data_IF_007159691018
#
_entry.id   IF_007159691018
#
_cell.length_a   1.000
_cell.length_b   1.000
_cell.length_c   1.000
_cell.angle_alpha   90.00
_cell.angle_beta   90.00
_cell.angle_gamma   90.00
#
_symmetry.space_group_name_H-M   'P 1'
#
loop_
_entity.id
_entity.type
_entity.pdbx_description
1 polymer ?
#
# COMPACT_ATOMS: atom_id res chain seq x y z
N UNK A 1 -26.33 -35.96 30.28
CA UNK A 1 -25.29 -35.05 31.06
C UNK A 1 -24.91 -33.82 29.68
N UNK A 2 -25.22 -32.85 30.71
CA UNK A 2 -25.31 -31.31 29.65
C UNK A 2 -23.57 -30.74 30.05
N UNK A 3 -22.85 -30.96 28.88
CA UNK A 3 -21.85 -30.05 28.79
C UNK A 3 -22.07 -28.09 28.83
N UNK A 4 -21.66 -27.82 29.99
CA UNK A 4 -21.92 -26.41 30.20
C UNK A 4 -20.27 -26.13 29.33
N UNK A 5 -20.86 -25.09 28.23
CA UNK A 5 -19.74 -24.59 27.55
C UNK A 5 -19.50 -23.25 28.41
N UNK A 6 -18.33 -22.61 28.92
CA UNK A 6 -18.27 -21.29 29.45
C UNK A 6 -18.63 -20.12 28.73
N UNK A 7 -19.20 -19.23 29.20
CA UNK A 7 -19.45 -17.80 28.46
C UNK A 7 -18.36 -16.96 28.26
N UNK A 8 -17.55 -17.20 28.92
CA UNK A 8 -16.34 -16.42 28.63
C UNK A 8 -15.91 -16.13 27.67
N UNK A 9 -15.48 -17.36 26.58
CA UNK A 9 -15.32 -17.67 25.46
C UNK A 9 -15.45 -16.95 24.58
N UNK A 10 -17.15 -16.23 24.37
CA UNK A 10 -17.19 -15.74 23.24
C UNK A 10 -16.99 -14.28 23.83
N UNK A 11 -16.96 -13.67 24.55
CA UNK A 11 -16.60 -12.45 25.09
C UNK A 11 -14.84 -11.96 24.09
N UNK A 12 -14.13 -12.95 24.06
CA UNK A 12 -12.41 -12.32 23.41
C UNK A 12 -12.76 -12.44 21.65
N UNK A 13 -13.82 -13.03 21.31
CA UNK A 13 -13.89 -13.03 19.94
C UNK A 13 -14.51 -11.62 19.92
N UNK A 14 -15.54 -11.59 19.88
CA UNK A 14 -15.89 -9.71 19.59
C UNK A 14 -14.86 -8.60 19.91
N UNK A 15 -13.81 -8.66 20.78
CA UNK A 15 -13.08 -7.87 20.82
C UNK A 15 -12.24 -7.95 20.00
N UNK A 16 -11.81 -8.66 19.37
CA UNK A 16 -11.27 -8.97 18.29
C UNK A 16 -11.26 -8.50 17.00
N UNK A 17 -12.98 -8.77 16.66
CA UNK A 17 -13.82 -8.07 15.53
C UNK A 17 -13.82 -6.80 15.40
N UNK A 18 -13.85 -6.11 16.66
CA UNK A 18 -14.36 -4.22 16.52
C UNK A 18 -12.86 -3.71 16.51
N UNK A 19 -11.36 -4.66 16.90
CA UNK A 19 -10.38 -3.72 16.73
C UNK A 19 -10.02 -4.23 15.39
N UNK A 20 -10.39 -4.71 14.40
CA UNK A 20 -10.25 -4.74 13.02
C UNK A 20 -10.43 -3.75 12.21
N UNK A 21 -11.73 -3.37 12.19
CA UNK A 21 -12.36 -2.84 11.70
C UNK A 21 -11.86 -0.83 11.65
N UNK A 22 -11.01 -0.58 12.96
CA UNK A 22 -10.43 0.81 13.32
C UNK A 22 -9.47 0.81 12.91
N UNK A 23 -8.84 -0.40 12.45
CA UNK A 23 -7.72 -0.29 11.73
C UNK A 23 -7.41 -0.38 10.31
N UNK A 24 -8.27 -1.06 9.55
CA UNK A 24 -8.38 -1.52 8.31
C UNK A 24 -8.74 0.36 7.93
N UNK A 25 -9.10 0.79 8.53
CA UNK A 25 -9.40 2.48 8.51
C UNK A 25 -8.11 3.58 8.34
N UNK A 26 -7.53 3.51 9.18
CA UNK A 26 -6.11 3.99 9.42
C UNK A 26 -5.21 3.09 8.57
N UNK A 27 -5.34 2.20 7.70
CA UNK A 27 -4.01 1.68 6.71
C UNK A 27 -4.82 2.23 5.27
N UNK A 28 -6.46 2.06 5.28
CA UNK A 28 -6.32 2.85 3.63
C UNK A 28 -6.51 4.41 4.00
N UNK A 29 -6.46 5.36 5.24
CA UNK A 29 -6.02 6.26 5.34
C UNK A 29 -4.18 6.87 5.49
N UNK A 30 -3.63 6.09 5.76
CA UNK A 30 -2.54 6.07 5.76
C UNK A 30 -1.74 5.41 3.88
N UNK A 31 -2.29 4.78 3.36
CA UNK A 31 -2.57 4.32 2.01
C UNK A 31 -2.56 5.69 1.15
N UNK A 32 -3.49 6.67 1.26
CA UNK A 32 -3.90 8.03 0.93
C UNK A 32 -2.55 8.69 0.73
N UNK A 33 -2.74 9.01 2.00
CA UNK A 33 -1.72 10.26 2.11
C UNK A 33 -0.14 9.31 1.56
N UNK A 34 0.43 8.36 1.91
CA UNK A 34 1.79 8.01 1.39
C UNK A 34 1.78 8.15 0.11
N UNK A 35 0.79 7.96 -0.90
CA UNK A 35 0.23 8.04 -2.35
C UNK A 35 0.65 9.59 -2.56
N UNK A 36 -0.18 9.89 -2.05
CA UNK A 36 -0.27 11.55 -2.32
C UNK A 36 1.22 12.48 -1.79
N UNK A 37 2.00 11.65 -0.80
CA UNK A 37 3.09 12.07 -0.92
C UNK A 37 4.32 11.79 -2.16
N UNK A 38 4.21 10.18 -2.41
CA UNK A 38 5.20 9.79 -2.90
C UNK A 38 4.70 10.72 -5.10
N UNK A 39 3.41 11.27 -4.86
CA UNK A 39 3.55 12.33 -6.27
C UNK A 39 4.00 13.46 -6.06
N UNK A 40 3.43 14.32 -4.23
CA UNK A 40 4.24 15.36 -4.42
C UNK A 40 6.00 15.35 -4.23
N UNK A 41 6.06 14.23 -4.18
CA UNK A 41 7.66 13.82 -3.82
C UNK A 41 8.21 13.66 -5.37
N UNK A 42 7.64 13.56 -6.22
CA UNK A 42 7.88 13.12 -7.59
C UNK A 42 8.81 12.25 -7.90
N UNK A 43 8.46 10.97 -6.75
CA UNK A 43 9.21 9.37 -6.62
C UNK A 43 10.23 9.21 -6.15
N UNK A 44 11.12 10.37 -6.43
CA UNK A 44 12.88 10.57 -6.04
C UNK A 44 13.27 11.50 -5.38
N UNK A 45 14.48 11.72 -4.67
CA UNK A 45 15.25 12.55 -4.04
C UNK A 45 14.31 13.41 -2.73
N UNK A 46 13.98 12.92 -2.21
CA UNK A 46 13.09 13.35 -0.50
C UNK A 46 14.09 14.57 -0.24
N UNK A 47 14.03 16.10 -0.07
CA UNK A 47 14.62 17.11 0.53
C UNK A 47 13.51 17.16 1.75
N UNK A 48 14.42 17.47 2.81
CA UNK A 48 14.15 17.25 4.44
C UNK A 48 12.76 18.48 4.12
N UNK A 49 12.75 19.70 4.26
CA UNK A 49 12.79 21.22 3.68
C UNK A 49 10.75 20.70 2.65
N UNK A 50 11.22 20.71 1.49
CA UNK A 50 10.09 19.82 0.44
C UNK A 50 9.06 18.82 1.22
N UNK A 51 9.72 17.74 2.00
CA UNK A 51 8.92 16.79 2.66
C UNK A 51 7.90 16.87 3.84
N UNK A 52 8.46 18.20 4.41
CA UNK A 52 7.90 18.72 5.46
C UNK A 52 6.46 19.52 5.00
N UNK A 53 7.05 20.51 3.88
CA UNK A 53 5.92 21.45 3.20
C UNK A 53 5.08 20.37 2.41
N UNK A 54 5.18 19.65 2.07
CA UNK A 54 4.47 18.63 0.83
C UNK A 54 3.67 17.35 2.12
N UNK A 55 4.04 17.01 3.12
CA UNK A 55 3.16 16.61 4.03
C UNK A 55 2.31 17.57 4.81
N UNK A 56 2.65 18.44 4.96
CA UNK A 56 1.05 19.83 5.72
C UNK A 56 0.50 19.90 4.33
N UNK A 57 1.05 20.15 2.77
CA UNK A 57 0.01 20.66 2.14
C UNK A 57 -0.91 18.74 1.61
N UNK A 58 -0.41 18.10 1.54
CA UNK A 58 -0.90 16.28 1.67
C UNK A 58 -1.92 16.14 2.65
N UNK A 59 -2.08 16.43 4.30
CA UNK A 59 -2.68 16.56 4.59
C UNK A 59 -3.95 17.43 4.76
N UNK A 60 -3.43 18.68 4.19
CA UNK A 60 -4.47 20.03 3.96
C UNK A 60 -5.78 19.29 3.06
N UNK A 61 -5.02 18.38 1.48
CA UNK A 61 -6.13 18.27 0.89
C UNK A 61 -7.11 17.00 1.33
N UNK A 62 -6.11 16.16 2.42
CA UNK A 62 -7.46 14.50 2.69
C UNK A 62 -8.10 15.02 3.71
N UNK A 63 -7.64 16.08 4.76
CA UNK A 63 -8.84 16.51 5.53
C UNK A 63 -9.96 17.68 4.68
N UNK A 64 -9.54 18.61 3.83
CA UNK A 64 -10.81 19.04 3.36
C UNK A 64 -11.94 17.98 2.74
N UNK A 65 -11.06 17.13 2.24
CA UNK A 65 -12.23 16.26 1.00
C UNK A 65 -12.46 14.88 1.73
N UNK A 66 -12.19 14.39 2.85
CA UNK A 66 -12.63 13.01 3.63
C UNK A 66 -13.42 13.18 4.64
N UNK A 67 -12.56 14.14 5.73
CA UNK A 67 -13.20 14.57 7.09
C UNK A 67 -13.12 13.20 7.61
N UNK A 68 -12.38 11.99 7.35
CA UNK A 68 -12.96 10.91 8.19
C UNK A 68 -11.67 11.49 9.45
N UNK A 69 -11.97 10.76 10.76
CA UNK A 69 -11.28 10.59 11.88
C UNK A 69 -9.75 9.84 11.61
N UNK A 70 -9.80 8.60 10.75
CA UNK A 70 -8.95 7.97 10.33
C UNK A 70 -7.84 8.86 9.62
N UNK A 71 -8.01 9.86 8.60
CA UNK A 71 -7.14 11.02 8.08
C UNK A 71 -6.89 11.55 9.30
N UNK A 72 -7.35 12.31 9.91
CA UNK A 72 -6.76 12.80 11.15
C UNK A 72 -6.06 12.57 11.87
N UNK A 73 -6.17 11.18 12.48
CA UNK A 73 -5.34 10.50 13.64
C UNK A 73 -3.91 10.28 12.45
N UNK A 74 -4.29 9.85 11.22
CA UNK A 74 -3.09 9.47 10.43
C UNK A 74 -1.98 10.96 10.16
N UNK A 75 -3.29 12.18 9.97
CA UNK A 75 -2.08 13.38 9.45
C UNK A 75 -1.47 13.89 10.97
N UNK A 76 -1.81 13.90 12.18
CA UNK A 76 -1.44 14.07 12.91
C UNK A 76 0.11 13.52 13.42
N UNK A 77 -0.40 12.00 13.73
CA UNK A 77 1.04 11.35 13.55
C UNK A 77 2.22 11.57 12.86
N UNK A 78 1.65 11.56 11.34
CA UNK A 78 2.47 11.85 10.72
C UNK A 78 2.93 13.23 10.57
N UNK A 79 2.72 13.98 11.03
CA UNK A 79 2.73 15.87 11.28
C UNK A 79 3.79 16.15 12.01
N UNK A 80 3.59 15.03 13.94
CA UNK A 80 4.28 15.07 14.57
C UNK A 80 5.78 14.25 14.61
N UNK A 81 5.88 13.31 13.57
CA UNK A 81 7.05 13.01 13.17
C UNK A 81 7.60 13.30 11.63
N UNK A 82 7.87 14.01 11.30
CA UNK A 82 8.19 14.30 9.83
C UNK A 82 9.63 13.92 10.17
N UNK A 83 10.43 14.31 11.02
CA UNK A 83 11.96 14.22 11.34
C UNK A 83 12.55 12.49 11.16
N UNK A 84 11.35 12.33 11.64
CA UNK A 84 11.87 10.04 12.07
C UNK A 84 11.42 9.88 10.55
N UNK A 85 10.48 10.11 10.28
CA UNK A 85 10.17 9.72 9.05
C UNK A 85 10.40 10.10 8.03
N UNK A 86 11.03 11.10 8.01
CA UNK A 86 11.49 11.90 6.96
C UNK A 86 12.96 11.23 6.54
N UNK A 87 13.69 11.08 7.77
CA UNK A 87 15.22 9.97 7.93
C UNK A 87 14.93 8.71 7.16
N UNK A 88 14.03 8.21 8.03
CA UNK A 88 13.79 7.04 7.39
C UNK A 88 13.48 6.24 6.01
N UNK A 89 12.39 7.20 5.31
CA UNK A 89 12.05 7.49 3.58
C UNK A 89 13.29 7.54 3.04
N UNK A 90 14.25 8.72 3.35
CA UNK A 90 15.79 9.01 2.66
C UNK A 90 16.60 8.18 2.90
N UNK A 91 16.61 7.20 4.20
CA UNK A 91 18.06 6.74 4.73
C UNK A 91 18.07 5.54 4.30
N UNK A 92 16.72 4.83 4.82
CA UNK A 92 16.17 3.04 4.77
C UNK A 92 15.92 2.93 3.17
N UNK A 93 14.44 3.56 2.47
CA UNK A 93 13.86 3.15 1.80
C UNK A 93 14.12 4.42 0.13
N UNK A 94 15.13 5.36 0.29
CA UNK A 94 15.41 5.68 -0.89
C UNK A 94 13.95 6.63 -1.35
N UNK A 95 13.26 7.19 -0.47
CA UNK A 95 11.81 7.29 -1.60
C UNK A 95 11.01 6.78 -0.71
N UNK A 96 9.52 7.24 -0.93
CA UNK A 96 8.57 6.92 -0.42
C UNK A 96 7.99 6.13 -1.06
N UNK A 97 7.81 5.07 -0.11
CA UNK A 97 6.82 3.55 -0.24
C UNK A 97 5.69 3.30 0.18
N UNK A 98 4.68 3.62 -0.29
CA UNK A 98 3.23 4.16 0.50
C UNK A 98 2.69 2.40 1.07
N UNK A 99 2.88 1.72 0.29
CA UNK A 99 2.58 -0.30 0.91
C UNK A 99 3.71 -0.22 2.32
N UNK A 100 4.92 0.14 2.41
CA UNK A 100 5.80 -0.08 2.81
C UNK A 100 5.40 0.17 4.27
N UNK A 101 5.63 1.77 3.99
CA UNK A 101 5.62 2.83 5.26
C UNK A 101 4.29 2.62 5.85
N UNK A 102 3.27 2.44 4.98
CA UNK A 102 2.61 2.27 5.97
C UNK A 102 2.10 0.75 6.84
N UNK A 103 3.08 -0.35 6.39
CA UNK A 103 3.54 -1.60 7.21
C UNK A 103 4.57 -0.98 8.22
N UNK A 104 5.47 0.25 7.85
CA UNK A 104 6.13 0.04 9.06
C UNK A 104 5.60 1.22 10.35
N UNK A 105 5.03 1.67 9.77
CA UNK A 105 4.43 3.11 10.67
C UNK A 105 3.06 2.78 11.22
N UNK A 106 2.18 2.30 11.18
CA UNK A 106 0.79 2.00 11.38
C UNK A 106 0.41 0.40 10.94
N UNK A 107 1.88 -0.19 10.97
CA UNK A 107 1.21 -1.90 11.34
C UNK A 107 0.44 -2.29 10.32
N UNK A 108 0.56 -1.90 8.92
CA UNK A 108 -0.80 -2.33 8.19
C UNK A 108 -0.18 -3.60 7.68
N UNK A 109 -1.71 -4.53 7.22
CA UNK A 109 -1.42 -5.48 6.41
C UNK A 109 -1.89 -5.64 5.29
N UNK A 110 -0.91 -5.86 3.99
CA UNK A 110 -1.98 -6.26 2.98
C UNK A 110 -1.47 -7.80 2.24
N UNK A 111 -2.20 -7.81 1.70
CA UNK A 111 -2.51 -8.83 0.82
C UNK A 111 -1.66 -9.29 0.11
N UNK A 112 -0.15 -10.45 0.02
CA UNK A 112 0.98 -10.02 -0.81
C UNK A 112 0.32 -10.51 -2.23
N UNK A 113 0.13 -9.80 -3.53
CA UNK A 113 0.25 -10.12 -4.61
C UNK A 113 1.16 -11.10 -4.47
N UNK A 114 0.73 -12.43 -4.52
CA UNK A 114 1.64 -13.88 -5.19
C UNK A 114 1.94 -13.19 -6.50
N UNK A 115 2.74 -13.41 -7.26
CA UNK A 115 3.08 -12.77 -8.75
C UNK A 115 2.44 -14.43 -9.17
N UNK A 116 1.24 -14.55 -10.37
CA UNK A 116 1.03 -15.27 -11.22
C UNK A 116 2.33 -15.43 -11.70
N UNK A 117 2.72 -16.74 -11.27
CA UNK A 117 4.17 -17.70 -12.61
C UNK A 117 3.64 -17.09 -13.75
N UNK A 118 4.34 -16.88 -14.72
CA UNK A 118 3.67 -16.77 -15.71
C UNK A 118 3.32 -18.31 -16.38
N UNK A 119 2.41 -18.34 -16.45
CA UNK A 119 2.04 -19.44 -16.95
C UNK A 119 2.59 -19.90 -18.14
N UNK A 120 3.58 -20.82 -18.52
CA UNK A 120 4.28 -20.68 -19.71
C UNK A 120 3.70 -21.46 -20.92
N UNK A 121 2.99 -21.03 -21.35
CA UNK A 121 2.11 -21.05 -22.69
C UNK A 121 2.54 -22.43 -23.45
N UNK A 122 2.30 -23.27 -23.34
CA UNK A 122 3.21 -24.49 -24.24
C UNK A 122 2.27 -24.06 -25.37
N UNK A 123 3.39 -23.09 -25.85
CA UNK A 123 3.04 -22.94 -27.75
C UNK A 123 3.20 -24.64 -28.22
N UNK A 124 2.27 -25.37 -28.32
CA UNK A 124 2.03 -26.19 -29.62
C UNK A 124 2.84 -25.89 -30.59
N UNK A 125 4.43 -26.09 -30.75
CA UNK A 125 4.74 -25.58 -32.27
C UNK A 125 3.80 -26.66 -33.27
N UNK A 126 2.83 -25.88 -33.98
CA UNK A 126 2.37 -26.07 -34.77
C UNK A 126 3.28 -26.65 -36.37
N UNK A 127 4.09 -26.94 -36.74
CA UNK A 127 4.83 -27.36 -38.32
C UNK A 127 3.67 -27.28 -39.15
N UNK A 128 3.94 -26.27 -39.56
CA UNK A 128 3.46 -25.57 -41.28
C UNK A 128 4.60 -25.71 -42.35
N UNK A 129 5.09 -26.77 -42.82
CA UNK A 129 5.59 -26.97 -44.06
C UNK A 129 5.04 -26.47 -45.04
N UNK A 130 5.00 -25.08 -45.52
CA UNK A 130 4.34 -25.21 -47.02
C UNK A 130 5.58 -24.47 -47.30
N UNK A 131 6.39 -24.95 -48.37
CA UNK A 131 7.33 -24.45 -49.40
C UNK A 131 6.21 -23.87 -50.67
N UNK A 132 6.38 -22.89 -51.54
CA UNK A 132 6.44 -22.43 -52.74
C UNK A 132 7.25 -21.58 -53.10
N UNK A 133 7.94 -22.37 -53.90
CA UNK A 133 8.45 -22.03 -55.02
C UNK A 133 8.12 -20.84 -56.26
N UNK A 134 8.61 -19.95 -56.93
CA UNK A 134 8.43 -19.03 -58.18
C UNK A 134 8.64 -17.64 -57.78
N UNK A 135 8.94 -17.24 -58.94
CA UNK A 135 9.77 -17.54 -60.36
C UNK A 135 10.46 -16.31 -60.89
N UNK A 136 11.95 -16.24 -60.37
CA UNK A 136 12.55 -15.41 -61.67
C UNK A 136 12.09 -14.41 -62.64
N UNK A 137 12.73 -13.18 -62.67
CA UNK A 137 12.87 -12.15 -63.73
C UNK A 137 11.97 -11.43 -64.51
N UNK A 138 12.45 -10.62 -65.18
CA UNK A 138 13.90 -9.60 -65.10
C UNK A 138 13.85 -8.36 -64.58
#
# INVERSE_FOLDING_TARGET
MQSFVPLTVIALFLLTKVRSDANDDKCAACLELFELLDDLNSHQNVEQTNFSKNTEFACNILQFNLKTPAIYNVCVFVKTNIPNIYNYVRTVDQGVKPKKHCQVFFRCKFPEVIPRVPQKDSTVAADNDTKNEISSKP
#
